data_IF_337563701987
#
_entry.id   IF_337563701987
#
_cell.length_a   1.000
_cell.length_b   1.000
_cell.length_c   1.000
_cell.angle_alpha   90.00
_cell.angle_beta   90.00
_cell.angle_gamma   90.00
#
_symmetry.space_group_name_H-M   'P 1'
#
loop_
_entity.id
_entity.type
_entity.pdbx_description
1 polymer ?
#
# COMPACT_ATOMS: atom_id res chain seq x y z
N UNK A 1 14.88 -23.01 9.19
CA UNK A 1 13.51 -22.16 9.88
C UNK A 1 13.86 -21.04 9.84
N UNK A 2 13.70 -19.92 9.34
CA UNK A 2 14.21 -18.68 9.16
C UNK A 2 13.76 -17.64 10.42
N UNK A 3 14.48 -17.14 11.04
CA UNK A 3 14.03 -16.34 12.28
C UNK A 3 13.35 -15.27 11.46
N UNK A 4 12.15 -14.67 11.81
CA UNK A 4 11.76 -12.46 11.16
C UNK A 4 11.61 -12.59 12.38
N UNK A 5 12.75 -11.43 12.52
CA UNK A 5 12.80 -10.25 13.79
C UNK A 5 11.85 -9.12 13.20
N UNK A 6 11.23 -8.40 14.23
CA UNK A 6 10.17 -7.80 14.07
C UNK A 6 10.43 -6.44 14.77
N UNK A 7 10.87 -5.41 14.51
CA UNK A 7 11.05 -4.15 15.47
C UNK A 7 10.53 -3.29 15.36
N UNK A 8 9.77 -3.23 16.94
CA UNK A 8 8.55 -2.23 16.96
C UNK A 8 9.31 -1.01 17.54
N UNK A 9 9.33 0.20 16.17
CA UNK A 9 9.77 1.70 16.44
C UNK A 9 9.26 2.52 17.43
N UNK A 10 9.35 2.50 18.68
CA UNK A 10 8.69 3.46 19.22
C UNK A 10 8.94 5.04 19.03
N UNK A 11 8.10 5.84 18.72
CA UNK A 11 7.81 7.15 18.51
C UNK A 11 8.72 7.88 17.18
N UNK A 12 8.63 7.04 16.25
CA UNK A 12 8.63 7.40 14.83
C UNK A 12 6.74 8.39 14.22
N UNK A 13 6.77 8.93 14.19
CA UNK A 13 5.24 9.61 13.56
C UNK A 13 4.82 8.81 12.68
N UNK A 14 3.54 8.10 13.22
CA UNK A 14 2.94 7.73 12.41
C UNK A 14 2.37 8.54 11.57
N UNK A 15 2.08 8.41 10.28
CA UNK A 15 1.42 9.14 8.99
C UNK A 15 0.23 8.36 9.22
N UNK A 16 -1.20 8.89 9.77
CA UNK A 16 -2.59 8.49 9.65
C UNK A 16 -2.68 8.51 8.02
N UNK A 17 -2.97 7.72 7.15
CA UNK A 17 -3.89 7.85 5.85
C UNK A 17 -5.61 7.52 6.09
N UNK A 18 -5.89 8.34 6.24
CA UNK A 18 -7.58 8.18 6.45
C UNK A 18 -7.95 8.75 5.44
N UNK A 19 -9.27 7.90 5.17
CA UNK A 19 -9.72 7.27 3.73
C UNK A 19 -10.92 7.49 3.90
N UNK A 20 -12.04 8.30 3.85
CA UNK A 20 -13.34 9.14 4.22
C UNK A 20 -13.98 9.49 2.98
N UNK A 21 -13.37 9.54 1.65
CA UNK A 21 -14.41 9.72 0.51
C UNK A 21 -13.73 9.43 -0.48
N UNK A 22 -14.47 9.25 -2.04
CA UNK A 22 -14.20 8.52 -3.33
C UNK A 22 -13.04 8.77 -3.37
N UNK A 23 -12.20 7.10 -3.41
CA UNK A 23 -10.88 7.22 -4.43
C UNK A 23 -10.48 6.43 -5.30
N UNK A 24 -9.35 6.82 -5.80
CA UNK A 24 -8.95 5.40 -7.01
C UNK A 24 -8.13 4.35 -6.14
N UNK A 25 -7.72 3.12 -6.12
CA UNK A 25 -6.80 2.31 -6.25
C UNK A 25 -5.98 1.33 -7.09
N UNK A 26 -5.10 0.65 -7.13
CA UNK A 26 -4.74 -0.11 -7.95
C UNK A 26 -3.94 -0.90 -7.55
N UNK A 27 -3.84 -2.46 -7.59
CA UNK A 27 -3.24 -3.37 -7.19
C UNK A 27 -1.63 -3.78 -8.03
N UNK A 28 -0.81 -3.41 -7.52
CA UNK A 28 0.27 -3.02 -8.69
C UNK A 28 1.24 -4.05 -8.40
N UNK A 29 1.80 -5.30 -9.21
CA UNK A 29 2.90 -6.24 -9.52
C UNK A 29 3.97 -5.46 -9.72
N UNK A 30 5.05 -5.43 -8.72
CA UNK A 30 6.55 -4.73 -8.78
C UNK A 30 7.24 -5.78 -9.75
N UNK A 31 7.95 -5.42 -10.98
CA UNK A 31 9.12 -6.12 -12.03
C UNK A 31 9.82 -5.31 -11.95
N UNK A 32 11.34 -6.49 -11.24
CA UNK A 32 12.47 -6.07 -10.81
C UNK A 32 12.34 -5.16 -9.91
N UNK A 33 14.44 -5.22 -9.44
CA UNK A 33 14.52 -4.32 -8.26
C UNK A 33 14.45 -2.62 -8.39
N UNK A 34 14.00 -1.99 -9.54
CA UNK A 34 13.89 -0.57 -9.50
C UNK A 34 12.44 -0.77 -9.24
N UNK A 35 12.12 1.05 -8.67
CA UNK A 35 11.30 0.98 -8.00
C UNK A 35 9.91 1.38 -8.81
N UNK A 36 10.95 1.78 -9.72
CA UNK A 36 9.61 2.61 -11.35
C UNK A 36 9.24 1.68 -12.12
N UNK A 37 9.05 0.26 -11.96
CA UNK A 37 8.54 -0.56 -12.91
C UNK A 37 7.33 -1.30 -12.35
N UNK A 38 6.25 -1.30 -12.59
CA UNK A 38 5.15 -2.34 -12.30
C UNK A 38 4.17 -2.65 -12.84
N UNK A 39 3.86 -3.50 -12.99
CA UNK A 39 2.66 -3.86 -13.65
C UNK A 39 0.74 -4.11 -13.09
N UNK A 40 0.41 -3.01 -13.27
CA UNK A 40 -1.02 -3.26 -12.52
C UNK A 40 -1.96 -4.56 -13.08
N UNK A 41 -2.14 -4.98 -12.03
CA UNK A 41 -3.22 -6.43 -12.08
C UNK A 41 -4.68 -5.71 -12.37
N UNK A 42 -4.85 -5.07 -10.88
CA UNK A 42 -6.26 -4.84 -10.94
C UNK A 42 -6.34 -2.86 -10.71
N UNK A 43 -7.67 -2.61 -10.75
CA UNK A 43 -7.80 -0.96 -10.94
C UNK A 43 -8.94 -0.43 -10.56
N UNK A 44 -9.34 0.20 -9.97
CA UNK A 44 -10.74 0.41 -9.62
C UNK A 44 -10.75 2.01 -8.82
N UNK A 45 -12.32 2.39 -8.62
CA UNK A 45 -12.96 3.43 -8.14
C UNK A 45 -13.94 3.36 -7.08
N UNK A 46 -13.29 3.60 -5.90
CA UNK A 46 -14.73 3.31 -4.67
C UNK A 46 -15.27 4.92 -4.80
N UNK A 47 -16.49 4.60 -4.65
CA UNK A 47 -17.44 6.00 -5.02
C UNK A 47 -18.06 5.93 -3.85
N UNK A 48 -17.89 4.95 -2.33
CA UNK A 48 -18.58 5.52 -1.25
C UNK A 48 -20.01 4.60 -1.10
N UNK A 49 -20.34 3.99 -0.40
CA UNK A 49 -21.62 3.61 -0.81
C UNK A 49 -22.75 4.30 0.09
N UNK A 50 -24.01 4.40 -0.77
CA UNK A 50 -24.65 6.00 -0.48
C UNK A 50 -25.50 5.27 0.77
#
# INVERSE_FOLDING_TARGET
VQMVTYSLVIGAPSYEFKVDHPFHYAIVKRVGESKDSGIVLFQGHYKGDK
#
